data_IF_264186056130
#
_entry.id   IF_264186056130
#
_cell.length_a   1.000
_cell.length_b   1.000
_cell.length_c   1.000
_cell.angle_alpha   90.00
_cell.angle_beta   90.00
_cell.angle_gamma   90.00
#
_symmetry.space_group_name_H-M   'P 1'
#
loop_
_entity.id
_entity.type
_entity.pdbx_description
1 polymer ?
#
# COMPACT_ATOMS: atom_id res chain seq x y z
N UNK A 1 54.93 -9.84 3.75
CA UNK A 1 55.41 -9.06 2.46
C UNK A 1 54.24 -8.78 1.70
N UNK A 2 54.20 -8.00 1.25
CA UNK A 2 53.06 -7.17 0.09
C UNK A 2 51.33 -7.98 0.24
N UNK A 3 50.53 -7.08 0.49
CA UNK A 3 50.01 -5.60 -0.24
C UNK A 3 49.40 -5.48 -1.35
N UNK A 4 47.98 -5.43 -1.19
CA UNK A 4 47.33 -4.71 -2.36
C UNK A 4 46.94 -4.40 -3.76
N UNK A 5 45.97 -4.88 -4.21
CA UNK A 5 45.61 -4.99 -5.55
C UNK A 5 44.06 -5.52 -5.60
N UNK A 6 42.65 -4.90 -5.64
CA UNK A 6 42.75 -3.04 -6.01
C UNK A 6 41.36 -2.95 -5.69
N UNK A 7 41.10 -2.30 -4.97
CA UNK A 7 39.76 -1.23 -4.58
C UNK A 7 39.33 -0.27 -5.50
N UNK A 8 38.48 -0.11 -6.73
CA UNK A 8 37.78 0.84 -7.21
C UNK A 8 36.57 -0.15 -8.07
N UNK A 9 35.41 0.37 -7.47
CA UNK A 9 34.17 -0.06 -8.33
C UNK A 9 33.00 0.74 -7.68
N UNK A 10 33.05 1.49 -6.84
CA UNK A 10 31.90 2.32 -5.62
C UNK A 10 32.41 3.94 -5.59
N UNK A 11 32.06 4.39 -6.71
CA UNK A 11 32.04 5.91 -6.42
C UNK A 11 31.76 7.04 -7.88
N UNK A 12 30.46 6.65 -8.04
CA UNK A 12 29.90 7.10 -9.54
C UNK A 12 28.41 6.42 -9.46
N UNK A 13 27.26 7.81 -8.67
CA UNK A 13 26.23 8.00 -8.92
C UNK A 13 25.56 8.71 -7.69
N UNK A 14 26.20 9.99 -7.61
CA UNK A 14 25.44 11.62 -7.53
C UNK A 14 25.54 12.25 -8.01
N UNK A 15 24.72 13.17 -8.31
CA UNK A 15 24.44 14.33 -9.00
C UNK A 15 24.22 14.67 -10.79
N UNK A 16 23.52 15.36 -10.70
CA UNK A 16 23.38 16.22 -11.98
C UNK A 16 21.94 15.69 -12.87
N UNK A 17 20.89 16.00 -13.14
CA UNK A 17 20.40 17.65 -12.76
C UNK A 17 19.18 17.21 -13.58
N UNK A 18 18.03 18.07 -12.60
CA UNK A 18 16.82 18.32 -13.45
C UNK A 18 16.74 19.32 -14.21
N UNK A 19 16.11 19.64 -15.43
CA UNK A 19 15.30 20.89 -15.71
C UNK A 19 13.91 21.08 -16.20
N UNK A 20 13.13 21.96 -15.52
CA UNK A 20 12.06 22.07 -14.93
C UNK A 20 12.03 23.76 -16.49
N UNK A 21 11.30 24.18 -17.26
CA UNK A 21 10.78 25.36 -17.42
C UNK A 21 11.31 25.23 -18.95
N UNK A 22 10.44 26.33 -20.02
CA UNK A 22 9.03 26.95 -19.94
C UNK A 22 9.25 28.18 -20.82
N UNK A 23 8.39 28.44 -22.26
CA UNK A 23 7.61 29.35 -22.80
C UNK A 23 8.71 30.39 -23.51
N UNK A 24 8.11 30.97 -24.49
CA UNK A 24 7.93 31.89 -25.21
C UNK A 24 9.18 32.58 -25.65
N UNK A 25 9.20 32.93 -27.61
CA UNK A 25 9.53 33.83 -28.06
C UNK A 25 10.71 34.69 -28.92
N UNK A 26 10.23 34.48 -30.15
CA UNK A 26 11.12 35.15 -31.10
C UNK A 26 12.62 35.21 -31.43
N UNK A 27 13.23 34.79 -32.70
CA UNK A 27 13.74 35.90 -33.51
C UNK A 27 13.22 35.48 -35.04
N UNK A 28 12.63 36.55 -35.59
CA UNK A 28 12.53 36.46 -37.10
C UNK A 28 13.50 37.05 -37.85
N UNK A 29 13.03 37.52 -39.30
CA UNK A 29 13.52 38.13 -40.27
C UNK A 29 15.00 37.36 -40.44
N UNK A 30 16.26 37.15 -41.79
CA UNK A 30 16.42 37.79 -43.00
C UNK A 30 16.02 36.11 -43.99
N UNK A 31 16.08 36.01 -45.28
CA UNK A 31 16.05 37.21 -46.18
C UNK A 31 14.81 36.19 -47.69
N UNK A 32 14.57 36.99 -48.50
CA UNK A 32 13.41 36.65 -49.19
C UNK A 32 14.35 35.85 -51.02
N UNK A 33 14.09 35.52 -51.60
CA UNK A 33 13.91 35.50 -52.83
C UNK A 33 13.22 34.49 -53.91
N UNK A 34 12.65 34.41 -55.20
CA UNK A 34 12.37 32.90 -55.97
C UNK A 34 10.74 33.17 -56.40
N UNK A 35 9.75 34.16 -56.07
CA UNK A 35 8.44 33.69 -56.23
C UNK A 35 8.22 33.72 -57.56
N UNK A 36 9.00 33.12 -58.66
CA UNK A 36 8.65 32.78 -60.04
C UNK A 36 8.81 31.34 -60.59
N UNK A 37 7.87 30.61 -60.04
CA UNK A 37 7.74 28.82 -61.24
C UNK A 37 6.74 28.76 -61.25
N UNK A 38 4.92 29.27 -60.68
CA UNK A 38 3.80 28.91 -60.87
C UNK A 38 3.05 29.22 -61.78
N UNK A 39 3.63 28.60 -62.94
CA UNK A 39 2.17 28.61 -64.07
C UNK A 39 2.04 27.82 -65.37
N UNK A 40 2.89 26.63 -65.22
CA UNK A 40 2.99 25.69 -65.96
C UNK A 40 3.24 24.19 -65.68
N UNK A 41 2.42 24.06 -64.56
CA UNK A 41 2.54 22.54 -63.99
C UNK A 41 1.29 21.84 -63.63
N UNK A 42 -0.07 22.58 -63.77
CA UNK A 42 -0.99 22.33 -63.08
C UNK A 42 -2.37 21.46 -63.66
N UNK A 43 -1.93 20.83 -65.10
CA UNK A 43 -3.11 20.38 -66.08
C UNK A 43 -2.59 18.71 -66.08
N UNK A 44 -1.68 18.11 -65.25
CA UNK A 44 -1.66 16.90 -65.42
C UNK A 44 -1.77 15.32 -64.80
N UNK A 45 -2.19 15.92 -63.40
CA UNK A 45 -2.09 15.08 -62.15
C UNK A 45 -3.89 15.32 -61.81
N UNK A 46 -5.05 14.90 -62.50
CA UNK A 46 -6.69 14.84 -61.74
C UNK A 46 -7.37 13.81 -62.43
N UNK A 47 -6.70 13.36 -63.68
CA UNK A 47 -7.40 11.82 -64.18
C UNK A 47 -6.92 10.79 -63.73
N UNK A 48 -6.66 9.75 -62.72
CA UNK A 48 -6.74 8.41 -62.35
C UNK A 48 -7.06 8.42 -61.01
N UNK A 49 -8.95 8.01 -60.73
CA UNK A 49 -9.21 6.80 -60.29
C UNK A 49 -9.08 6.95 -58.06
N UNK A 50 -10.16 7.13 -57.61
CA UNK A 50 -10.31 7.01 -56.52
C UNK A 50 -9.64 6.72 -55.05
N UNK A 51 -9.81 7.25 -53.97
CA UNK A 51 -9.97 6.60 -52.45
C UNK A 51 -8.79 5.91 -52.26
N UNK A 52 -7.18 6.09 -52.06
CA UNK A 52 -5.91 5.05 -51.97
C UNK A 52 -5.22 6.04 -50.98
N UNK A 53 -5.10 7.33 -50.67
CA UNK A 53 -3.66 7.92 -49.73
C UNK A 53 -4.85 8.25 -48.58
N UNK A 54 -6.07 7.75 -48.42
CA UNK A 54 -6.61 7.68 -46.50
C UNK A 54 -6.37 5.98 -46.46
N UNK A 55 -7.34 5.48 -46.56
CA UNK A 55 -6.95 4.02 -46.53
C UNK A 55 -5.76 3.44 -45.72
N UNK A 56 -4.60 3.63 -46.62
CA UNK A 56 -3.28 3.25 -46.64
C UNK A 56 -3.03 4.38 -45.22
N UNK A 57 -2.55 5.17 -44.88
CA UNK A 57 -2.95 6.28 -43.52
C UNK A 57 -3.61 5.76 -42.66
N UNK A 58 -5.02 5.27 -42.86
CA UNK A 58 -6.29 5.20 -42.05
C UNK A 58 -5.22 3.19 -41.48
N UNK A 59 -5.08 2.59 -42.08
CA UNK A 59 -4.40 1.12 -41.94
C UNK A 59 -2.97 1.34 -41.26
N UNK A 60 -2.10 2.30 -41.89
CA UNK A 60 -1.17 2.73 -40.44
C UNK A 60 -1.26 3.03 -38.98
N UNK A 61 -2.60 4.09 -39.33
CA UNK A 61 -2.73 4.33 -37.67
C UNK A 61 -3.25 3.25 -36.89
N UNK A 62 -4.40 2.44 -37.71
CA UNK A 62 -4.60 1.47 -36.99
C UNK A 62 -3.47 0.42 -36.51
N UNK A 63 -2.90 -0.06 -37.44
CA UNK A 63 -1.86 -0.98 -36.86
C UNK A 63 -1.44 0.14 -35.92
N UNK A 64 -0.42 0.86 -36.25
CA UNK A 64 -0.05 1.79 -35.06
C UNK A 64 -0.83 1.63 -33.53
N UNK A 65 -1.92 1.81 -33.48
CA UNK A 65 -3.07 1.51 -32.58
C UNK A 65 -3.03 -0.09 -32.13
N UNK A 66 -3.21 -0.86 -33.39
CA UNK A 66 -3.67 -2.34 -33.01
C UNK A 66 -2.52 -2.82 -31.55
N UNK A 67 -0.91 -2.45 -32.72
CA UNK A 67 0.02 -2.87 -32.22
C UNK A 67 0.77 -2.28 -30.71
N UNK A 68 0.38 -0.95 -30.70
CA UNK A 68 0.30 -0.67 -29.03
C UNK A 68 -0.85 -1.09 -28.49
N UNK A 69 -2.15 -1.65 -28.70
CA UNK A 69 -3.07 -2.26 -27.79
C UNK A 69 -2.56 -3.94 -27.80
N UNK A 70 -1.87 -4.54 -28.49
CA UNK A 70 -1.41 -5.73 -28.54
C UNK A 70 -0.37 -5.86 -27.46
N UNK A 71 0.75 -4.60 -27.48
CA UNK A 71 1.76 -4.95 -26.56
C UNK A 71 1.50 -4.24 -25.29
N UNK A 72 0.28 -3.56 -25.17
CA UNK A 72 -0.21 -3.22 -23.40
C UNK A 72 -0.95 -4.52 -23.46
N UNK A 73 -1.59 -4.84 -23.95
CA UNK A 73 -2.16 -6.39 -23.52
C UNK A 73 -1.48 -7.70 -23.07
N UNK A 74 -0.02 -7.37 -23.75
CA UNK A 74 1.08 -8.27 -23.31
C UNK A 74 1.87 -8.20 -22.18
N UNK A 75 1.79 -6.96 -22.07
CA UNK A 75 2.19 -5.94 -20.91
C UNK A 75 1.46 -6.59 -19.76
N UNK A 76 0.08 -6.00 -20.14
CA UNK A 76 -0.68 -6.48 -18.62
C UNK A 76 -0.79 -7.78 -18.06
N UNK A 77 -0.64 -8.53 -19.31
CA UNK A 77 -0.51 -10.44 -19.37
C UNK A 77 0.55 -10.53 -18.30
N UNK A 78 1.97 -10.07 -18.70
CA UNK A 78 3.20 -10.74 -17.63
C UNK A 78 3.16 -9.84 -16.42
N UNK A 79 2.99 -8.72 -16.27
CA UNK A 79 2.58 -7.86 -14.85
C UNK A 79 2.04 -8.95 -13.90
N UNK A 80 0.74 -8.98 -14.73
CA UNK A 80 -0.28 -9.77 -13.92
C UNK A 80 0.16 -11.21 -13.86
N UNK A 81 0.78 -12.07 -14.49
CA UNK A 81 1.53 -13.20 -13.87
C UNK A 81 2.74 -12.91 -12.64
N UNK A 82 3.51 -12.25 -13.44
CA UNK A 82 4.47 -11.81 -12.07
C UNK A 82 3.90 -11.68 -10.47
N UNK A 83 3.18 -10.40 -10.86
CA UNK A 83 2.45 -10.79 -9.30
C UNK A 83 1.81 -12.03 -8.82
N UNK A 84 1.18 -12.59 -9.90
CA UNK A 84 0.60 -14.08 -9.49
C UNK A 84 1.53 -14.92 -9.09
N UNK A 85 3.43 -15.10 -9.80
CA UNK A 85 4.04 -15.38 -8.91
C UNK A 85 4.57 -15.01 -7.57
N UNK A 86 4.93 -14.04 -7.47
CA UNK A 86 4.92 -12.96 -6.02
C UNK A 86 4.51 -13.74 -5.24
N UNK A 87 2.90 -13.55 -5.53
CA UNK A 87 1.72 -13.53 -4.34
C UNK A 87 2.16 -15.10 -4.12
N UNK A 88 2.50 -16.19 -4.91
CA UNK A 88 2.37 -17.42 -4.35
C UNK A 88 3.89 -17.93 -3.92
N UNK A 89 5.42 -17.36 -4.29
CA UNK A 89 5.83 -17.31 -3.48
C UNK A 89 5.56 -16.68 -1.69
N UNK A 90 5.14 -15.79 -1.69
CA UNK A 90 4.35 -15.23 -0.51
C UNK A 90 4.13 -15.89 0.43
N UNK A 91 2.89 -16.50 -0.23
CA UNK A 91 1.65 -17.70 0.26
C UNK A 91 2.89 -19.09 0.34
N UNK A 92 3.69 -19.92 0.07
CA UNK A 92 4.49 -20.58 0.22
C UNK A 92 5.92 -20.04 1.17
N UNK A 93 6.02 -19.16 1.69
CA UNK A 93 6.44 -18.49 2.58
C UNK A 93 5.57 -18.54 3.48
N UNK A 94 4.60 -18.89 3.82
CA UNK A 94 4.00 -18.33 5.15
C UNK A 94 2.71 -17.43 5.27
N UNK A 95 3.27 -16.20 4.32
CA UNK A 95 2.39 -15.14 4.00
C UNK A 95 1.08 -15.41 4.03
N UNK A 96 0.04 -14.14 4.73
CA UNK A 96 -1.13 -14.22 4.84
C UNK A 96 -1.92 -14.30 6.23
N UNK A 97 -1.28 -15.11 7.11
CA UNK A 97 -0.98 -15.55 8.32
C UNK A 97 -0.34 -15.40 9.47
N UNK A 98 -0.94 -15.03 10.82
CA UNK A 98 -0.43 -14.53 11.89
C UNK A 98 0.52 -15.74 12.46
N UNK A 99 1.30 -15.53 12.61
CA UNK A 99 2.07 -17.16 13.84
C UNK A 99 3.17 -16.75 14.49
N UNK A 100 3.12 -17.19 15.55
CA UNK A 100 3.58 -17.18 16.67
C UNK A 100 5.34 -18.37 15.73
N UNK A 101 6.18 -17.46 16.48
CA UNK A 101 8.17 -18.33 16.23
C UNK A 101 7.94 -18.67 17.72
N UNK A 102 8.64 -19.84 18.00
CA UNK A 102 9.37 -20.48 19.25
C UNK A 102 10.18 -19.56 19.78
N UNK A 103 11.31 -19.60 18.33
CA UNK A 103 13.10 -19.54 18.73
C UNK A 103 13.34 -18.16 17.83
N UNK A 104 14.65 -17.28 18.44
CA UNK A 104 15.09 -16.73 17.92
C UNK A 104 15.56 -17.27 16.82
N UNK A 105 16.07 -18.48 16.38
CA UNK A 105 16.46 -19.08 15.02
C UNK A 105 15.37 -18.35 13.88
N UNK A 106 14.36 -19.33 14.35
CA UNK A 106 12.71 -18.94 13.50
C UNK A 106 13.02 -17.43 13.09
N UNK A 107 13.03 -16.74 13.69
CA UNK A 107 13.09 -15.43 13.36
C UNK A 107 14.23 -14.87 12.58
N UNK A 108 15.82 -15.57 12.30
CA UNK A 108 16.33 -15.30 11.92
C UNK A 108 16.04 -16.12 10.38
N UNK A 109 15.70 -17.29 10.25
CA UNK A 109 15.26 -18.05 9.11
C UNK A 109 13.86 -17.05 7.81
N UNK A 110 13.26 -16.56 9.12
CA UNK A 110 12.05 -15.67 8.28
C UNK A 110 12.61 -14.29 7.39
N UNK A 111 13.89 -13.49 8.69
CA UNK A 111 14.30 -12.38 7.82
C UNK A 111 15.05 -12.49 6.90
N UNK A 112 15.58 -13.69 6.33
CA UNK A 112 16.72 -14.19 5.36
C UNK A 112 15.34 -14.51 4.23
N UNK A 113 14.14 -15.16 4.30
CA UNK A 113 13.40 -15.80 3.66
C UNK A 113 12.61 -15.04 2.93
N UNK A 114 11.93 -13.68 3.94
CA UNK A 114 11.19 -12.61 3.83
C UNK A 114 11.79 -11.42 3.66
N UNK A 115 11.71 -10.44 2.64
CA UNK A 115 12.22 -9.08 2.84
C UNK A 115 11.61 -8.06 4.09
N UNK A 116 9.76 -8.38 4.10
CA UNK A 116 9.35 -7.02 4.39
C UNK A 116 8.21 -8.02 5.77
N UNK A 117 8.87 -7.47 7.01
CA UNK A 117 8.28 -8.47 7.98
C UNK A 117 7.71 -7.56 9.28
N UNK A 118 6.44 -7.72 9.78
CA UNK A 118 6.26 -7.09 10.63
C UNK A 118 6.25 -8.00 12.19
N UNK A 119 6.94 -7.74 12.66
CA UNK A 119 6.93 -8.65 14.01
C UNK A 119 6.70 -8.54 15.73
N UNK A 120 5.54 -8.69 16.02
CA UNK A 120 5.37 -8.25 17.50
C UNK A 120 5.84 -9.09 18.78
N UNK A 121 6.67 -8.26 19.60
CA UNK A 121 7.40 -8.64 20.81
C UNK A 121 6.45 -8.53 21.87
N UNK A 122 5.68 -10.01 22.27
CA UNK A 122 4.86 -9.43 23.51
C UNK A 122 5.83 -10.92 24.68
N UNK A 123 4.71 -10.51 25.92
CA UNK A 123 5.07 -11.81 26.91
C UNK A 123 3.44 -12.21 27.57
N UNK A 124 3.39 -13.23 28.00
CA UNK A 124 2.18 -13.75 28.33
C UNK A 124 1.36 -13.05 29.54
N UNK A 125 0.57 -12.91 30.14
CA UNK A 125 -0.25 -12.25 30.78
C UNK A 125 -0.62 -11.03 30.48
N UNK A 126 -0.54 -10.18 29.76
CA UNK A 126 -0.73 -8.56 29.12
C UNK A 126 -1.75 -8.91 28.41
N UNK A 127 -2.64 -7.92 28.93
CA UNK A 127 -4.10 -7.30 27.82
C UNK A 127 -3.48 -6.66 26.76
N UNK A 128 -2.80 -6.17 26.56
CA UNK A 128 -2.38 -4.31 25.79
C UNK A 128 -1.99 -5.86 24.16
N UNK A 129 -1.15 -6.68 24.86
CA UNK A 129 -0.20 -7.64 23.89
C UNK A 129 -2.08 -8.26 22.86
N UNK A 130 -3.09 -8.51 23.89
CA UNK A 130 -4.02 -9.46 23.05
C UNK A 130 -4.87 -8.50 22.13
N UNK A 131 -5.06 -7.18 22.52
CA UNK A 131 -5.72 -6.27 21.56
C UNK A 131 -4.65 -6.11 20.38
N UNK A 132 -3.46 -6.04 20.23
CA UNK A 132 -2.38 -6.09 19.10
C UNK A 132 -2.46 -7.34 18.60
N UNK A 133 -2.21 -8.80 19.01
CA UNK A 133 -2.39 -9.84 18.41
C UNK A 133 -3.64 -9.82 17.92
N UNK A 134 -4.96 -9.18 18.32
CA UNK A 134 -6.09 -9.32 17.46
C UNK A 134 -6.19 -8.28 15.85
N UNK A 135 -5.94 -7.23 15.98
CA UNK A 135 -5.55 -6.34 15.15
C UNK A 135 -4.37 -6.44 13.80
N UNK A 136 -3.17 -7.55 14.36
CA UNK A 136 -2.89 -8.06 13.35
C UNK A 136 -2.98 -8.97 12.64
N UNK A 137 -3.72 -9.98 13.64
CA UNK A 137 -4.45 -10.98 12.51
C UNK A 137 -4.99 -10.46 11.31
N UNK A 138 -6.09 -9.66 11.75
CA UNK A 138 -6.81 -9.52 10.85
C UNK A 138 -5.93 -8.22 9.47
N UNK A 139 -4.79 -8.05 9.81
CA UNK A 139 -4.10 -7.65 9.20
C UNK A 139 -3.32 -8.92 7.98
N UNK A 140 -2.85 -9.44 8.61
CA UNK A 140 -2.12 -10.43 8.21
C UNK A 140 -2.71 -11.14 6.66
N UNK A 141 -4.33 -11.24 6.77
CA UNK A 141 -5.26 -11.67 5.76
C UNK A 141 -5.37 -10.76 5.14
N UNK A 142 -5.19 -9.59 5.00
CA UNK A 142 -5.31 -8.28 4.22
C UNK A 142 -4.15 -8.08 3.76
N UNK A 143 -2.91 -8.28 4.06
CA UNK A 143 -1.60 -7.56 3.42
C UNK A 143 -0.66 -8.52 3.44
N UNK A 144 -0.93 -9.39 2.37
CA UNK A 144 0.06 -11.07 2.17
C UNK A 144 1.47 -10.60 1.46
N UNK A 145 1.97 -8.80 1.13
CA UNK A 145 2.74 -8.58 0.79
C UNK A 145 3.81 -8.59 1.98
N UNK A 146 3.26 -8.42 3.10
CA UNK A 146 4.52 -8.22 4.67
C UNK A 146 3.93 -9.97 5.06
N UNK A 147 5.00 -10.23 5.65
CA UNK A 147 4.89 -11.29 6.97
C UNK A 147 4.96 -10.90 8.44
N UNK A 148 3.75 -11.42 8.72
CA UNK A 148 3.02 -11.39 10.33
C UNK A 148 3.57 -12.13 10.68
N UNK A 149 4.49 -12.12 12.07
CA UNK A 149 4.30 -13.17 13.19
C UNK A 149 4.60 -11.99 14.75
N UNK A 150 4.27 -13.22 15.93
CA UNK A 150 4.91 -12.91 17.36
C UNK A 150 5.97 -13.51 17.49
N UNK A 151 7.03 -12.98 18.75
CA UNK A 151 8.10 -13.70 19.08
C UNK A 151 7.86 -12.95 20.98
N UNK A 152 8.01 -14.71 21.39
CA UNK A 152 7.75 -13.95 23.07
C UNK A 152 9.24 -13.93 23.90
N UNK A 153 9.26 -12.57 24.35
CA UNK A 153 10.55 -12.02 25.04
C UNK A 153 11.21 -12.70 25.98
N UNK A 154 10.61 -13.82 26.25
CA UNK A 154 11.32 -14.67 27.84
C UNK A 154 11.88 -15.79 27.14
N UNK A 155 11.30 -16.23 26.26
CA UNK A 155 12.06 -17.34 25.01
C UNK A 155 12.72 -16.90 23.95
N UNK A 156 13.06 -15.49 23.67
CA UNK A 156 13.68 -14.76 22.92
C UNK A 156 15.26 -13.13 23.74
N UNK A 157 15.66 -13.90 24.71
CA UNK A 157 16.67 -12.89 25.58
C UNK A 157 17.81 -12.45 24.83
N UNK A 158 17.93 -12.85 23.37
CA UNK A 158 19.04 -12.21 22.49
C UNK A 158 18.11 -10.77 21.78
N UNK A 159 17.30 -11.35 21.54
CA UNK A 159 16.65 -10.12 20.63
C UNK A 159 16.39 -9.18 21.68
N UNK A 160 15.52 -9.02 23.27
CA UNK A 160 15.30 -8.31 23.48
C UNK A 160 16.36 -7.26 24.29
N UNK A 161 17.67 -7.61 24.61
CA UNK A 161 18.90 -6.99 24.77
C UNK A 161 19.39 -6.26 23.57
N UNK A 162 19.31 -7.03 22.50
CA UNK A 162 19.97 -6.30 20.87
C UNK A 162 18.69 -5.19 20.66
N UNK A 163 17.60 -5.51 20.54
CA UNK A 163 15.98 -4.63 20.25
C UNK A 163 15.95 -3.25 21.56
N UNK A 164 16.71 -3.93 22.48
CA UNK A 164 16.82 -3.05 23.84
C UNK A 164 15.34 -2.21 24.15
N UNK A 165 14.18 -3.58 23.90
CA UNK A 165 12.97 -3.50 24.36
C UNK A 165 12.86 -3.25 25.79
N UNK A 166 12.08 -2.49 26.37
CA UNK A 166 12.04 -1.70 27.90
C UNK A 166 10.04 -1.83 27.95
N UNK A 167 9.31 -1.65 26.70
CA UNK A 167 7.78 -1.72 26.80
C UNK A 167 7.48 -1.88 25.66
N UNK A 168 5.84 -2.90 26.54
CA UNK A 168 5.28 -4.27 25.64
C UNK A 168 4.08 -3.71 25.97
N UNK A 169 3.12 -3.41 24.88
CA UNK A 169 3.59 -4.55 23.39
C UNK A 169 4.48 -3.59 22.94
N UNK A 170 6.03 -4.40 22.21
CA UNK A 170 6.54 -3.35 21.04
C UNK A 170 6.18 -4.64 19.27
N UNK A 171 6.03 -3.43 18.33
CA UNK A 171 5.73 -3.89 17.16
C UNK A 171 7.38 -3.47 16.57
N UNK A 172 8.12 -4.25 15.75
CA UNK A 172 9.38 -4.30 14.91
C UNK A 172 8.92 -4.51 12.95
N UNK A 173 9.01 -2.95 12.59
CA UNK A 173 8.92 -3.30 11.47
C UNK A 173 10.31 -3.59 10.92
N UNK A 174 10.53 -4.71 9.98
CA UNK A 174 11.75 -4.96 9.32
C UNK A 174 11.28 -4.96 7.71
N UNK A 175 12.54 -4.23 6.75
CA UNK A 175 12.19 -3.96 5.44
C UNK A 175 13.36 -4.29 5.01
N UNK A 176 13.94 -4.98 3.73
CA UNK A 176 14.98 -5.65 2.80
C UNK A 176 15.90 -5.66 4.21
N UNK A 177 15.86 -6.66 5.23
CA UNK A 177 16.75 -7.19 6.14
C UNK A 177 17.18 -5.94 6.95
N UNK A 178 16.22 -4.97 7.11
CA UNK A 178 16.76 -3.40 8.31
C UNK A 178 15.99 -3.20 8.88
N UNK A 179 15.92 -2.74 10.20
CA UNK A 179 14.91 -2.61 10.63
C UNK A 179 14.71 -1.11 10.68
N UNK A 180 13.49 -0.70 9.66
CA UNK A 180 13.01 0.88 9.54
C UNK A 180 12.11 1.41 11.03
N UNK A 181 11.24 0.89 11.51
CA UNK A 181 10.47 1.26 12.16
C UNK A 181 10.11 0.52 13.87
N UNK A 182 9.97 0.88 14.72
CA UNK A 182 9.49 0.59 16.15
C UNK A 182 7.86 1.49 16.65
N UNK A 183 7.09 0.39 16.83
CA UNK A 183 5.58 1.23 17.06
C UNK A 183 5.56 1.06 19.09
N UNK A 184 6.11 1.38 19.94
CA UNK A 184 6.18 1.40 21.22
C UNK A 184 5.09 1.51 21.68
N UNK A 185 4.37 0.36 22.37
CA UNK A 185 3.15 0.41 23.26
C UNK A 185 1.71 1.24 22.70
N UNK A 186 1.42 2.06 23.32
CA UNK A 186 0.18 2.51 22.36
C UNK A 186 0.31 4.26 22.07
N UNK A 187 1.87 4.38 22.45
CA UNK A 187 1.59 6.29 22.38
C UNK A 187 1.54 6.62 20.72
N UNK A 188 1.97 5.86 19.77
CA UNK A 188 2.03 6.18 18.43
C UNK A 188 0.47 5.99 17.72
N UNK A 189 -0.38 4.92 19.06
CA UNK A 189 -1.98 4.58 18.43
C UNK A 189 -2.48 5.38 19.37
N UNK A 190 -2.41 6.58 19.46
CA UNK A 190 -3.40 7.66 20.65
C UNK A 190 -3.48 7.03 22.11
N UNK A 191 -2.95 6.59 22.39
CA UNK A 191 -2.52 6.17 23.69
C UNK A 191 -3.57 5.50 24.95
N UNK A 192 -4.52 4.42 23.89
CA UNK A 192 -5.58 4.17 24.18
C UNK A 192 -5.83 2.44 23.80
N UNK A 193 -5.94 1.62 24.04
CA UNK A 193 -6.43 0.26 24.16
C UNK A 193 -7.27 -0.10 22.74
N UNK A 194 -8.66 0.42 22.88
CA UNK A 194 -9.58 0.49 22.26
C UNK A 194 -8.94 1.40 20.92
N UNK A 195 -7.91 1.62 19.79
CA UNK A 195 -7.74 1.43 18.49
C UNK A 195 -8.41 0.99 17.78
N UNK A 196 -8.71 1.44 16.11
CA UNK A 196 -9.30 1.11 15.15
C UNK A 196 -7.99 0.30 13.92
N UNK A 197 -8.39 -1.45 13.86
CA UNK A 197 -7.57 -1.53 12.77
C UNK A 197 -6.80 -0.84 12.03
N UNK A 198 -7.95 0.02 11.57
CA UNK A 198 -7.73 0.80 10.59
C UNK A 198 -6.64 1.84 10.74
N UNK A 199 -6.03 2.37 11.98
CA UNK A 199 -5.46 3.36 12.76
C UNK A 199 -3.61 2.72 12.65
N UNK A 200 -3.69 0.98 13.14
CA UNK A 200 -2.79 0.47 13.10
C UNK A 200 -2.31 -0.10 11.75
N UNK A 201 -3.37 0.35 10.33
CA UNK A 201 -2.75 -0.47 9.42
C UNK A 201 -1.93 1.11 8.36
N UNK A 202 -2.48 1.99 8.93
CA UNK A 202 -2.13 3.19 8.70
C UNK A 202 -0.61 3.60 8.89
N UNK A 203 -0.49 3.31 10.39
CA UNK A 203 0.93 3.45 11.12
C UNK A 203 2.09 2.61 10.28
N UNK A 204 1.51 1.26 9.92
CA UNK A 204 2.14 0.41 9.49
C UNK A 204 2.61 0.70 8.07
N UNK A 205 1.73 0.98 7.52
CA UNK A 205 1.93 1.78 6.04
C UNK A 205 2.88 3.35 6.10
N UNK A 206 3.16 3.71 6.95
CA UNK A 206 4.06 5.17 7.05
C UNK A 206 5.40 4.32 7.16
N UNK A 207 6.07 3.44 7.66
CA UNK A 207 6.90 3.02 7.35
C UNK A 207 7.37 2.01 5.58
N UNK A 208 6.26 2.06 4.91
CA UNK A 208 6.56 0.97 3.76
C UNK A 208 6.15 -0.57 3.96
N UNK A 209 6.13 -1.06 4.63
CA UNK A 209 6.06 -2.43 4.68
C UNK A 209 4.54 -2.93 3.80
N UNK A 210 3.63 -2.41 4.48
CA UNK A 210 2.44 -2.68 3.82
C UNK A 210 1.95 -1.73 2.66
N UNK A 211 1.18 -2.14 1.61
CA UNK A 211 0.55 -1.57 0.67
C UNK A 211 -0.80 -0.67 1.11
N UNK A 212 -1.02 0.07 1.75
CA UNK A 212 -2.15 0.97 2.18
C UNK A 212 -2.75 1.79 0.99
N UNK A 213 -3.94 2.07 0.80
CA UNK A 213 -5.15 2.22 -0.57
C UNK A 213 -5.61 3.66 0.03
N UNK A 214 -5.29 4.41 1.39
CA UNK A 214 -5.68 5.34 1.73
C UNK A 214 -4.72 6.61 2.00
N UNK A 215 -5.11 7.83 2.17
CA UNK A 215 -3.86 8.87 2.77
C UNK A 215 -3.14 8.54 3.78
N UNK A 216 -1.96 8.79 3.70
CA UNK A 216 -1.04 8.74 4.91
C UNK A 216 -0.58 9.67 5.40
N UNK A 217 -1.00 10.98 5.06
CA UNK A 217 -0.85 12.33 5.50
C UNK A 217 -1.97 12.55 7.04
N UNK A 218 -2.86 11.97 6.48
CA UNK A 218 -4.27 12.42 7.56
C UNK A 218 -4.56 11.05 8.48
N UNK A 219 -4.09 11.03 9.44
CA UNK A 219 -4.39 9.65 10.45
C UNK A 219 -6.12 9.26 10.45
N UNK A 220 -6.41 8.29 10.55
CA UNK A 220 -7.59 8.02 10.34
C UNK A 220 -8.65 8.05 11.68
N UNK A 221 -9.37 8.54 11.76
CA UNK A 221 -10.29 9.33 12.85
C UNK A 221 -11.01 8.09 13.46
N UNK A 222 -10.93 7.98 14.69
CA UNK A 222 -11.08 7.22 15.96
C UNK A 222 -12.87 7.20 16.02
N UNK A 223 -13.69 6.72 15.24
CA UNK A 223 -15.28 6.64 15.34
C UNK A 223 -15.32 6.15 16.47
N UNK A 224 -15.73 6.88 17.45
CA UNK A 224 -16.53 5.84 18.59
C UNK A 224 -17.69 5.32 18.16
N UNK A 225 -17.33 3.65 18.50
CA UNK A 225 -18.61 3.68 18.60
C UNK A 225 -19.97 3.69 19.57
N UNK A 226 -21.04 5.09 18.80
CA UNK A 226 -22.14 5.10 20.13
C UNK A 226 -22.63 3.22 20.24
N UNK A 227 -22.86 3.02 21.37
CA UNK A 227 -23.82 1.84 21.62
C UNK A 227 -24.94 2.60 21.71
N UNK A 228 -25.40 2.54 21.08
CA UNK A 228 -27.17 2.85 21.58
C UNK A 228 -27.78 1.36 21.89
N UNK A 229 -27.52 1.39 23.20
CA UNK A 229 -28.34 0.90 24.46
C UNK A 229 -29.77 1.04 23.75
N UNK A 230 -30.55 -0.32 23.12
CA UNK A 230 -31.86 -1.09 22.99
C UNK A 230 -32.13 -1.01 24.16
N UNK A 231 -32.52 -0.51 25.17
CA UNK A 231 -33.41 -1.16 26.31
C UNK A 231 -34.61 -1.60 25.97
N UNK A 232 -34.83 -2.85 26.42
CA UNK A 232 -36.08 -3.90 25.48
C UNK A 232 -37.17 -3.23 26.69
N UNK A 233 -37.84 -2.23 26.54
CA UNK A 233 -38.97 -2.00 27.14
C UNK A 233 -39.61 -3.52 27.77
N UNK A 234 -39.86 -3.31 28.89
CA UNK A 234 -40.54 -4.69 29.45
C UNK A 234 -42.11 -4.25 29.37
N UNK A 235 -43.18 -4.21 28.55
CA UNK A 235 -44.42 -4.00 28.99
C UNK A 235 -44.46 -4.97 29.73
N UNK A 236 -45.14 -4.34 31.00
CA UNK A 236 -45.63 -5.10 32.22
C UNK A 236 -46.51 -4.07 32.81
N UNK A 237 -47.15 -3.91 32.37
CA UNK A 237 -48.22 -2.68 33.44
C UNK A 237 -49.85 -3.05 32.93
N UNK A 238 -50.51 -3.98 33.07
CA UNK A 238 -52.34 -4.08 32.95
C UNK A 238 -52.92 -3.52 33.66
N UNK A 239 -53.25 -2.14 33.34
CA UNK A 239 -54.46 -1.36 33.92
C UNK A 239 -55.98 -1.93 34.16
N UNK A 240 -56.33 -2.47 34.79
CA UNK A 240 -57.92 -2.69 34.47
C UNK A 240 -58.62 -1.71 35.34
N UNK A 241 -59.20 -0.65 34.53
CA UNK A 241 -60.05 0.05 35.73
C UNK A 241 -61.38 -0.25 36.21
N UNK A 242 -61.57 -0.71 37.49
CA UNK A 242 -62.36 -0.35 38.59
C UNK A 242 -63.40 0.50 38.34
N UNK A 243 -64.81 -0.56 37.68
CA UNK A 243 -65.73 0.41 37.50
C UNK A 243 -66.88 0.37 38.51
N UNK A 244 -66.62 1.24 39.49
CA UNK A 244 -67.92 1.08 40.48
C UNK A 244 -68.77 2.66 40.73
N UNK A 245 -69.72 2.46 40.67
CA UNK A 245 -71.06 3.58 40.39
C UNK A 245 -71.44 4.44 41.14
N UNK A 246 -71.80 5.89 40.55
CA UNK A 246 -72.58 6.76 41.51
C UNK A 246 -72.15 8.34 42.22
N UNK A 247 -72.12 9.09 41.78
CA UNK A 247 -73.29 9.82 42.38
C UNK A 247 -73.93 10.82 41.72
N UNK A 248 -75.12 11.79 42.06
CA UNK A 248 -75.83 12.17 41.83
C UNK A 248 -75.80 13.97 41.88
N UNK A 249 -76.99 14.65 41.00
CA UNK A 249 -77.13 16.51 41.28
C UNK A 249 -76.88 16.43 40.35
N UNK A 250 -77.95 17.72 39.24
CA UNK A 250 -79.20 17.93 39.65
C UNK A 250 -80.34 18.09 38.44
#
# INVERSE_FOLDING_TARGET
MQYNQSRTMIAALLFLTIPIECSSKRKAVVLSLGAVLIKSRFQEVLVQAPGKPIDEKLYHLENLRADNLVVMRKRRIGYMRELNKKKQKWLKNGHGTYSQLADEKEFFEISNKCPDIVCHFYRDGNECCRVVDSHLNVLAGKHIGAKFCKVNLEKSPFLSKRLRMKVIPTIVVIRKGKIEDFIVGFSDLGNCDNFGTDMLEWRLAQSGVIGYKGDLMTQPVMKRKFFENRAQMNMRDGYEPDGSETDSHD
#
